data_IF_518796886247
#
_entry.id   IF_518796886247
#
_cell.length_a   1.000
_cell.length_b   1.000
_cell.length_c   1.000
_cell.angle_alpha   90.00
_cell.angle_beta   90.00
_cell.angle_gamma   90.00
#
_symmetry.space_group_name_H-M   'P 1'
#
loop_
_entity.id
_entity.type
_entity.pdbx_description
1 polymer ?
#
# COMPACT_ATOMS: atom_id res chain seq x y z
N UNK A 1 25.70 6.00 12.63
CA UNK A 1 25.27 5.64 11.73
C UNK A 1 25.06 3.69 11.62
N UNK A 2 25.98 3.23 12.11
CA UNK A 2 25.76 1.54 12.48
C UNK A 2 25.08 1.32 14.04
N UNK A 3 25.13 1.79 15.25
CA UNK A 3 23.79 1.53 16.05
C UNK A 3 22.39 1.83 15.40
N UNK A 4 21.87 2.67 15.14
CA UNK A 4 20.68 3.51 14.08
C UNK A 4 20.26 1.69 13.17
N UNK A 5 21.31 1.55 12.12
CA UNK A 5 20.93 0.58 11.72
C UNK A 5 20.45 -0.81 12.25
N UNK A 6 21.57 -1.04 13.16
CA UNK A 6 20.77 -2.25 14.00
C UNK A 6 19.88 -2.38 14.71
N UNK A 7 19.54 -1.16 15.03
CA UNK A 7 18.20 -1.15 15.86
C UNK A 7 17.14 -1.08 15.27
N UNK A 8 16.91 -0.42 13.53
CA UNK A 8 16.03 -0.93 12.75
C UNK A 8 16.15 -2.08 12.36
N UNK A 9 17.29 -2.96 12.29
CA UNK A 9 16.90 -4.28 11.99
C UNK A 9 16.33 -5.20 13.26
N UNK A 10 16.88 -4.50 14.46
CA UNK A 10 16.20 -5.28 15.66
C UNK A 10 14.31 -5.39 15.40
N UNK A 11 14.56 -4.22 15.55
CA UNK A 11 12.44 -3.61 15.36
C UNK A 11 12.40 -4.44 13.94
N UNK A 12 12.88 -4.59 12.92
CA UNK A 12 12.23 -5.58 11.96
C UNK A 12 12.22 -6.85 12.44
N UNK A 13 13.58 -7.34 13.03
CA UNK A 13 13.43 -8.64 13.67
C UNK A 13 12.32 -9.05 14.52
N UNK A 14 11.84 -8.24 15.34
CA UNK A 14 11.01 -8.43 16.45
C UNK A 14 9.48 -8.67 15.61
N UNK A 15 9.39 -7.28 14.60
CA UNK A 15 8.28 -7.18 14.09
C UNK A 15 7.83 -8.95 13.03
N UNK A 16 8.64 -9.08 12.39
CA UNK A 16 8.98 -10.27 11.70
C UNK A 16 8.67 -11.59 12.80
N UNK A 17 8.74 -11.80 13.95
CA UNK A 17 9.03 -12.84 14.96
C UNK A 17 7.72 -13.04 15.36
N UNK A 18 6.65 -11.62 15.97
CA UNK A 18 5.76 -11.51 16.33
C UNK A 18 4.89 -11.73 15.26
N UNK A 19 4.99 -11.90 14.02
CA UNK A 19 3.69 -12.33 12.89
C UNK A 19 3.65 -13.96 12.13
N UNK A 20 5.13 -14.57 13.43
CA UNK A 20 5.03 -16.07 13.20
C UNK A 20 4.19 -16.91 13.98
N UNK A 21 4.06 -16.62 15.32
CA UNK A 21 2.83 -17.07 16.51
C UNK A 21 1.49 -17.05 16.20
N UNK A 22 0.44 -17.78 16.11
CA UNK A 22 -0.60 -17.71 16.15
C UNK A 22 -1.49 -17.37 14.91
N UNK A 23 -1.78 -18.15 13.78
CA UNK A 23 -2.79 -18.24 13.19
C UNK A 23 -2.94 -19.84 12.38
N UNK A 24 -4.12 -20.23 12.30
CA UNK A 24 -4.52 -21.19 11.29
C UNK A 24 -4.48 -20.14 9.79
N UNK A 25 -3.59 -20.22 8.69
CA UNK A 25 -3.45 -19.43 7.55
C UNK A 25 -4.61 -19.92 6.66
N UNK A 26 -5.62 -18.77 6.55
CA UNK A 26 -6.56 -18.91 5.41
C UNK A 26 -6.22 -18.10 4.38
N UNK A 27 -6.47 -19.17 3.21
CA UNK A 27 -5.83 -18.88 1.79
C UNK A 27 -6.68 -17.63 1.12
N UNK A 28 -8.04 -17.66 1.97
CA UNK A 28 -8.96 -16.44 1.15
C UNK A 28 -9.08 -15.47 1.77
N UNK A 29 -9.70 -14.16 1.13
CA UNK A 29 -9.97 -13.11 1.81
C UNK A 29 -11.96 -13.98 2.70
N UNK A 30 -11.83 -14.24 3.87
CA UNK A 30 -13.49 -14.51 4.46
C UNK A 30 -13.73 -13.68 5.60
N UNK A 31 -14.91 -13.29 5.79
CA UNK A 31 -15.56 -12.76 7.31
C UNK A 31 -14.82 -12.91 8.26
N UNK A 32 -14.75 -11.92 8.88
CA UNK A 32 -13.97 -11.88 10.27
C UNK A 32 -12.32 -12.52 10.20
N UNK A 33 -12.02 -11.72 8.87
CA UNK A 33 -10.67 -12.96 8.84
C UNK A 33 -9.76 -10.99 8.33
N UNK A 34 -8.61 -11.70 8.46
CA UNK A 34 -7.70 -10.11 8.85
C UNK A 34 -6.52 -10.40 7.31
N UNK A 35 -6.06 -9.62 6.72
CA UNK A 35 -4.80 -9.63 5.78
C UNK A 35 -3.73 -9.08 6.63
N UNK A 36 -2.39 -9.65 6.29
CA UNK A 36 -1.01 -9.17 6.52
C UNK A 36 -0.32 -9.25 5.56
N UNK A 37 0.42 -8.24 4.84
CA UNK A 37 1.25 -7.98 3.74
C UNK A 37 2.03 -7.40 4.00
N UNK A 38 3.64 -8.06 3.43
CA UNK A 38 4.47 -6.99 2.94
C UNK A 38 4.66 -6.93 1.57
N UNK A 39 4.33 -5.80 1.09
CA UNK A 39 5.10 -5.20 -0.70
C UNK A 39 5.99 -4.37 -1.02
N UNK A 40 6.03 -4.17 -1.92
CA UNK A 40 6.46 -3.11 -2.86
C UNK A 40 6.25 -3.02 -3.87
N UNK A 41 6.77 -1.45 -4.59
CA UNK A 41 6.32 -1.14 -5.43
C UNK A 41 6.70 0.10 -6.65
N UNK A 42 6.89 -0.23 -7.72
CA UNK A 42 7.53 1.79 -8.12
C UNK A 42 7.16 1.77 -9.70
N UNK A 43 7.15 3.14 -10.26
CA UNK A 43 6.35 3.47 -11.38
C UNK A 43 6.90 4.98 -11.70
N UNK A 44 6.36 5.42 -12.34
CA UNK A 44 6.68 6.39 -13.09
C UNK A 44 5.37 7.64 -13.25
N UNK A 45 5.78 8.80 -13.40
CA UNK A 45 5.01 10.14 -13.21
C UNK A 45 3.92 10.18 -14.78
N UNK A 46 3.20 10.56 -14.79
CA UNK A 46 1.97 10.33 -15.88
C UNK A 46 1.48 12.13 -15.69
N UNK A 47 0.79 12.59 -16.70
CA UNK A 47 0.13 13.56 -17.10
C UNK A 47 -0.80 14.39 -16.01
N UNK A 48 -0.89 15.33 -15.55
CA UNK A 48 -1.79 15.93 -14.88
C UNK A 48 -1.04 16.64 -13.47
N UNK A 49 -0.03 16.52 -13.25
CA UNK A 49 1.26 17.26 -12.73
C UNK A 49 2.63 17.78 -12.90
N UNK A 50 3.67 17.17 -11.57
CA UNK A 50 5.22 17.39 -12.32
C UNK A 50 5.43 16.24 -12.55
N UNK A 51 6.17 16.41 -14.50
CA UNK A 51 6.73 14.87 -14.90
C UNK A 51 7.70 14.60 -14.37
N UNK A 52 8.47 14.02 -14.98
CA UNK A 52 9.86 13.17 -15.42
C UNK A 52 10.38 12.67 -13.62
N UNK A 53 9.12 12.19 -13.06
CA UNK A 53 9.28 11.77 -11.42
C UNK A 53 9.05 10.17 -11.19
N UNK A 54 9.87 9.70 -10.87
CA UNK A 54 9.99 8.19 -10.47
C UNK A 54 9.62 7.90 -9.34
N UNK A 55 8.84 7.05 -8.88
CA UNK A 55 8.60 6.39 -7.46
C UNK A 55 8.80 5.17 -7.05
N UNK A 56 9.26 4.97 -6.02
CA UNK A 56 9.29 3.77 -5.09
C UNK A 56 9.12 3.68 -4.13
N UNK A 57 8.08 2.88 -3.68
CA UNK A 57 7.84 2.76 -2.17
C UNK A 57 7.72 1.07 -1.67
N UNK A 58 7.98 0.83 -0.34
CA UNK A 58 7.85 -0.12 0.44
C UNK A 58 6.99 -0.52 1.60
N UNK A 59 6.40 -1.53 1.77
CA UNK A 59 5.02 -1.16 3.45
C UNK A 59 4.98 -2.58 3.56
N UNK A 60 3.96 -2.07 4.45
CA UNK A 60 3.11 -3.14 5.21
C UNK A 60 2.08 -2.89 5.56
N UNK A 61 0.76 -3.73 5.56
CA UNK A 61 -0.40 -3.70 5.55
C UNK A 61 -1.09 -4.53 6.36
N UNK A 62 -1.79 -4.19 7.27
CA UNK A 62 -2.56 -4.94 7.92
C UNK A 62 -4.04 -4.58 7.15
N UNK A 63 -5.04 -5.37 7.11
CA UNK A 63 -6.82 -5.35 6.68
C UNK A 63 -7.43 -5.75 7.27
N UNK A 64 -8.78 -5.68 7.85
CA UNK A 64 -9.75 -6.45 8.33
C UNK A 64 -10.70 -6.75 7.39
N UNK A 65 -11.37 -7.68 7.13
CA UNK A 65 -12.21 -8.60 6.26
C UNK A 65 -13.95 -7.68 7.00
N UNK A 66 -14.71 -6.66 6.51
CA UNK A 66 -15.87 -6.51 7.41
C UNK A 66 -17.25 -7.34 7.17
N UNK A 67 -17.32 -7.50 6.08
CA UNK A 67 -18.24 -8.29 5.65
C UNK A 67 -18.41 -9.68 4.49
N UNK A 68 -19.40 -10.00 4.79
CA UNK A 68 -19.80 -11.65 3.75
C UNK A 68 -19.69 -10.95 2.80
N UNK A 69 -19.85 -12.24 1.67
CA UNK A 69 -19.78 -11.50 -0.25
C UNK A 69 -21.59 -11.33 -0.17
N UNK A 70 -21.57 -9.68 -0.67
CA UNK A 70 -22.61 -9.09 -0.80
C UNK A 70 -22.51 -8.23 -2.77
N UNK A 71 -23.69 -7.89 -2.82
CA UNK A 71 -23.67 -7.67 -4.12
C UNK A 71 -24.04 -8.75 -5.36
N UNK A 72 -24.66 -8.77 -6.55
CA UNK A 72 -24.93 -9.04 -7.34
C UNK A 72 -24.10 -10.08 -8.09
N UNK A 73 -23.94 -11.24 -8.64
CA UNK A 73 -23.13 -11.36 -10.27
C UNK A 73 -21.80 -11.49 -10.40
N UNK A 74 -20.65 -10.35 -11.02
CA UNK A 74 -19.77 -10.19 -11.14
C UNK A 74 -19.12 -9.21 -10.26
N UNK A 75 -20.35 -8.41 -9.45
CA UNK A 75 -19.63 -7.53 -8.44
C UNK A 75 -19.53 -7.84 -6.96
N UNK A 76 -19.89 -9.04 -6.64
CA UNK A 76 -19.90 -9.84 -5.65
C UNK A 76 -19.04 -9.93 -5.09
N UNK A 77 -18.76 -9.46 -3.89
CA UNK A 77 -17.24 -9.48 -3.34
C UNK A 77 -17.54 -8.89 -1.58
N UNK A 78 -16.50 -8.48 -0.78
CA UNK A 78 -16.09 -8.55 0.05
C UNK A 78 -15.37 -7.42 0.93
N UNK A 79 -16.14 -6.05 1.99
CA UNK A 79 -15.51 -5.28 2.10
C UNK A 79 -14.53 -5.07 2.55
N UNK A 80 -13.22 -4.97 3.08
CA UNK A 80 -11.74 -4.63 3.53
C UNK A 80 -11.76 -3.28 4.08
N UNK A 81 -11.22 -2.91 5.52
CA UNK A 81 -10.72 -1.80 5.46
C UNK A 81 -9.12 -2.34 5.82
N UNK A 82 -8.31 -1.59 5.44
CA UNK A 82 -6.32 -1.83 5.15
C UNK A 82 -5.73 -0.20 5.96
N UNK A 83 -5.00 -0.51 6.56
CA UNK A 83 -3.74 0.82 7.25
C UNK A 83 -2.41 0.22 6.47
N UNK A 84 -2.05 1.14 5.93
CA UNK A 84 -0.27 0.74 5.04
C UNK A 84 0.62 1.56 6.18
N UNK A 85 1.27 0.97 6.48
CA UNK A 85 2.30 1.71 6.87
C UNK A 85 3.71 1.67 5.69
N UNK A 86 4.24 2.93 5.23
CA UNK A 86 5.13 2.67 4.32
C UNK A 86 6.37 3.21 5.35
N UNK A 87 7.37 2.25 5.41
CA UNK A 87 8.73 2.96 5.72
C UNK A 87 9.48 3.48 5.15
N UNK A 88 9.61 2.65 3.86
CA UNK A 88 10.51 3.60 2.44
C UNK A 88 9.58 4.25 1.73
N UNK A 89 9.49 5.32 1.39
CA UNK A 89 9.28 5.80 0.07
C UNK A 89 10.43 6.72 -0.25
N UNK A 90 10.72 6.78 -1.62
CA UNK A 90 11.82 7.38 -2.46
C UNK A 90 11.27 7.66 -3.73
N UNK A 91 11.13 8.77 -4.01
CA UNK A 91 10.60 10.03 -5.29
C UNK A 91 11.95 10.36 -5.70
N UNK A 92 12.16 9.92 -6.86
CA UNK A 92 13.43 10.45 -8.00
C UNK A 92 12.86 11.35 -9.35
N UNK A 93 13.38 13.12 -8.29
CA UNK A 93 12.60 13.97 -8.83
C UNK A 93 13.81 14.51 -9.88
N UNK A 94 14.18 15.43 -11.28
CA UNK A 94 15.16 15.48 -11.31
C UNK A 94 15.98 16.75 -10.66
N UNK A 95 15.52 17.32 -9.76
CA UNK A 95 16.03 17.87 -8.91
C UNK A 95 16.92 17.47 -7.52
N UNK A 96 16.58 16.29 -7.73
CA UNK A 96 16.88 15.59 -6.57
C UNK A 96 16.08 14.05 -6.00
N UNK A 97 16.33 13.31 -5.64
CA UNK A 97 16.27 12.32 -4.75
C UNK A 97 15.61 12.11 -2.85
N UNK A 98 14.15 12.10 -3.09
CA UNK A 98 13.62 12.68 -1.76
C UNK A 98 13.52 11.00 -1.11
N UNK A 99 13.63 11.44 -0.05
CA UNK A 99 13.60 9.89 0.90
C UNK A 99 12.46 10.04 1.91
N UNK A 100 11.56 9.26 2.23
CA UNK A 100 10.54 9.49 3.07
C UNK A 100 9.68 8.44 3.70
N UNK A 101 8.22 8.85 4.57
CA UNK A 101 8.19 7.95 5.39
C UNK A 101 6.48 7.57 5.19
N UNK A 102 5.32 6.91 5.12
CA UNK A 102 4.46 7.61 4.92
C UNK A 102 3.40 6.29 5.44
N UNK A 103 1.78 6.71 5.20
CA UNK A 103 0.72 6.47 6.55
C UNK A 103 -0.05 6.21 5.71
N UNK A 104 -0.77 5.26 5.33
CA UNK A 104 -2.29 5.21 4.77
C UNK A 104 -3.46 4.98 5.99
N UNK A 105 -3.64 5.73 6.55
CA UNK A 105 -5.14 5.34 7.65
C UNK A 105 -6.47 4.82 6.53
N UNK A 106 -6.72 5.13 5.40
CA UNK A 106 -7.58 5.12 4.54
C UNK A 106 -7.48 4.27 3.40
N UNK A 107 -7.53 2.45 4.35
CA UNK A 107 -7.75 1.78 2.77
C UNK A 107 -9.04 1.37 2.65
N UNK A 108 -9.43 1.67 1.27
CA UNK A 108 -11.15 0.84 1.30
C UNK A 108 -11.02 -0.42 0.49
N UNK A 109 -11.06 -1.29 0.37
CA UNK A 109 -10.88 -2.00 -0.59
C UNK A 109 -12.31 -3.37 -0.77
N UNK A 110 -12.36 -3.52 -1.77
CA UNK A 110 -13.18 -4.53 -2.67
C UNK A 110 -12.81 -5.99 -3.14
N UNK A 111 -12.69 -7.12 -2.77
CA UNK A 111 -12.33 -8.02 -2.71
C UNK A 111 -13.65 -8.42 -3.22
N UNK A 112 -13.49 -8.78 -4.62
CA UNK A 112 -14.69 -9.56 -5.57
C UNK A 112 -13.97 -11.65 -5.57
N UNK A 113 -15.40 -12.02 -5.52
CA UNK A 113 -15.09 -13.47 -4.78
C UNK A 113 -14.46 -14.32 -5.76
N UNK A 114 -13.76 -14.97 -5.27
CA UNK A 114 -12.63 -15.45 -6.20
C UNK A 114 -12.83 -16.47 -7.10
N UNK A 115 -12.09 -16.37 -8.51
CA UNK A 115 -12.26 -17.26 -9.16
C UNK A 115 -11.27 -18.60 -9.86
N UNK A 116 -11.10 -19.88 -8.85
CA UNK A 116 -10.32 -20.94 -8.98
C UNK A 116 -9.15 -20.02 -7.91
N UNK A 117 -7.80 -19.86 -8.54
CA UNK A 117 -6.70 -19.29 -7.22
C UNK A 117 -6.45 -17.74 -7.54
N UNK A 118 -7.46 -16.95 -8.19
CA UNK A 118 -7.51 -15.54 -8.29
C UNK A 118 -8.87 -14.65 -7.61
N UNK A 119 -8.28 -14.01 -6.82
CA UNK A 119 -9.10 -12.99 -6.14
C UNK A 119 -8.66 -11.50 -6.65
N UNK A 120 -9.42 -11.28 -7.70
CA UNK A 120 -9.67 -9.71 -7.82
C UNK A 120 -9.97 -8.49 -7.01
N UNK A 121 -9.47 -7.33 -6.79
CA UNK A 121 -9.85 -6.45 -5.86
C UNK A 121 -9.36 -5.30 -6.59
N UNK A 122 -10.66 -3.97 -6.30
CA UNK A 122 -10.61 -2.64 -6.39
C UNK A 122 -10.05 -2.03 -5.13
N UNK A 123 -9.31 -0.87 -4.78
CA UNK A 123 -8.94 -0.21 -3.71
C UNK A 123 -9.39 1.30 -3.64
N UNK A 124 -8.98 2.26 -2.72
CA UNK A 124 -8.71 3.59 -2.49
C UNK A 124 -8.51 3.82 -1.59
N UNK A 125 -7.24 4.10 -1.47
CA UNK A 125 -6.48 4.54 -0.53
C UNK A 125 -6.14 5.96 0.15
N UNK A 126 -5.78 6.81 0.81
CA UNK A 126 -5.61 8.04 1.44
C UNK A 126 -4.82 7.72 2.87
N UNK A 127 -3.83 8.82 2.77
CA UNK A 127 -2.49 9.02 3.39
C UNK A 127 -1.70 10.16 3.09
N UNK A 128 -0.87 10.02 4.39
CA UNK A 128 -0.08 11.03 4.45
C UNK A 128 1.99 10.77 4.05
N UNK A 129 2.25 11.45 3.58
CA UNK A 129 3.90 11.05 3.48
C UNK A 129 4.46 12.23 4.05
N UNK A 130 5.73 12.12 4.71
CA UNK A 130 7.10 12.55 4.71
C UNK A 130 8.00 12.67 4.69
N UNK A 131 8.49 13.59 3.53
CA UNK A 131 9.98 13.62 2.61
C UNK A 131 11.14 14.41 3.54
N UNK A 132 12.14 14.21 3.35
CA UNK A 132 13.36 14.31 3.19
C UNK A 132 13.64 16.06 2.41
N UNK A 133 13.31 16.14 1.61
CA UNK A 133 13.18 17.48 0.26
C UNK A 133 12.10 17.74 0.14
N UNK A 134 11.17 18.21 -0.49
CA UNK A 134 9.88 18.85 -0.80
C UNK A 134 9.84 18.39 -2.12
N UNK A 135 8.22 17.62 -2.01
CA UNK A 135 7.60 17.04 -3.31
C UNK A 135 6.49 17.34 -3.74
N UNK A 136 6.75 17.88 -4.75
CA UNK A 136 7.34 18.32 -6.35
C UNK A 136 8.39 19.12 -5.00
N UNK A 137 9.42 19.41 -6.36
CA UNK A 137 10.35 20.51 -5.37
C UNK A 137 10.34 21.64 -5.56
N UNK A 138 10.35 22.46 -4.87
CA UNK A 138 9.99 23.82 -5.05
C UNK A 138 8.50 23.93 -3.98
N UNK A 139 7.52 22.71 -3.57
CA UNK A 139 6.52 22.63 -2.63
C UNK A 139 6.76 22.87 -0.96
N UNK A 140 6.32 21.24 -0.90
CA UNK A 140 6.44 21.30 0.62
C UNK A 140 6.92 19.45 0.49
N UNK A 141 7.22 19.31 2.26
CA UNK A 141 8.15 17.61 2.64
C UNK A 141 6.98 17.21 3.22
N UNK A 142 5.64 18.08 3.93
CA UNK A 142 4.74 16.68 4.19
C UNK A 142 3.57 17.24 2.51
N UNK A 143 2.66 15.92 2.40
CA UNK A 143 1.92 15.69 1.38
C UNK A 143 1.08 14.85 1.70
N UNK A 144 -0.25 14.86 1.26
CA UNK A 144 -1.18 13.81 1.32
C UNK A 144 -1.29 12.73 -0.03
N UNK A 145 -1.47 11.64 0.15
CA UNK A 145 -1.67 10.51 -1.19
C UNK A 145 -2.97 10.15 -1.22
N UNK A 146 -3.68 10.20 -2.21
CA UNK A 146 -4.94 9.93 -2.82
C UNK A 146 -4.37 8.33 -3.72
N UNK A 147 -4.55 7.57 -3.63
CA UNK A 147 -4.59 6.35 -4.48
C UNK A 147 -6.09 5.98 -5.04
N UNK A 148 -5.85 5.25 -6.20
CA UNK A 148 -6.88 4.49 -6.54
C UNK A 148 -6.49 3.04 -7.40
N UNK A 149 -6.40 1.34 -7.04
CA UNK A 149 -5.64 0.39 -7.52
C UNK A 149 -7.07 -0.63 -8.12
N UNK A 150 -6.12 -1.47 -8.85
CA UNK A 150 -6.95 -2.52 -9.47
C UNK A 150 -5.63 -3.55 -9.54
N UNK A 151 -6.05 -4.37 -8.55
CA UNK A 151 -4.89 -5.89 -8.46
C UNK A 151 -5.92 -7.18 -7.90
N UNK A 152 -4.84 -8.32 -8.48
CA UNK A 152 -5.44 -9.30 -7.77
C UNK A 152 -4.77 -10.14 -6.85
N UNK A 153 -5.30 -11.17 -5.45
CA UNK A 153 -4.29 -11.95 -4.99
C UNK A 153 -4.37 -13.27 -5.66
N UNK A 154 -3.10 -13.98 -5.59
CA UNK A 154 -2.90 -15.26 -6.41
C UNK A 154 -2.76 -16.31 -5.17
N UNK A 155 -3.91 -16.82 -4.50
CA UNK A 155 -4.21 -17.28 -3.35
C UNK A 155 -3.20 -18.62 -3.22
N UNK A 156 -2.71 -19.15 -2.41
CA UNK A 156 -1.58 -20.22 -1.84
C UNK A 156 -2.67 -21.01 -1.10
N UNK A 157 -1.99 -22.21 -0.46
CA UNK A 157 -1.66 -22.88 0.33
C UNK A 157 -1.80 -22.10 1.75
N UNK A 158 -0.40 -21.26 2.19
CA UNK A 158 0.27 -20.91 2.92
C UNK A 158 0.42 -19.50 3.10
N UNK A 159 0.54 -18.87 1.92
CA UNK A 159 0.51 -17.42 1.32
C UNK A 159 -0.16 -16.65 0.22
N UNK A 160 -0.15 -15.26 0.10
CA UNK A 160 -0.75 -15.37 -1.35
C UNK A 160 0.35 -14.38 -1.27
N UNK A 161 0.13 -13.82 -2.93
CA UNK A 161 0.78 -13.14 -3.83
C UNK A 161 -0.31 -11.97 -4.10
N UNK A 162 0.61 -11.01 -4.07
CA UNK A 162 -0.34 -9.72 -4.90
C UNK A 162 -0.06 -9.07 -6.27
N UNK A 163 -0.22 -8.81 -7.40
CA UNK A 163 -0.54 -8.32 -8.05
C UNK A 163 -1.13 -6.67 -8.47
N UNK A 164 -0.66 -5.41 -8.37
CA UNK A 164 -1.35 -4.41 -8.69
C UNK A 164 -0.73 -3.61 -9.63
N UNK A 165 -2.20 -2.70 -10.28
CA UNK A 165 -1.86 -1.78 -10.78
C UNK A 165 -2.20 -0.56 -9.72
N UNK A 166 -1.64 0.70 -9.76
CA UNK A 166 -1.80 1.71 -8.58
C UNK A 166 -1.76 3.01 -9.58
N UNK A 167 -2.49 4.11 -9.59
CA UNK A 167 -2.46 5.55 -9.58
C UNK A 167 -2.34 5.91 -8.23
N UNK A 168 -0.94 6.71 -7.87
CA UNK A 168 -1.32 7.62 -6.76
C UNK A 168 -0.91 8.96 -7.44
N UNK A 169 -1.85 9.62 -6.59
CA UNK A 169 -1.25 11.43 -6.72
C UNK A 169 -0.70 11.86 -5.13
N UNK A 170 0.45 12.65 -5.59
CA UNK A 170 1.00 13.37 -4.14
C UNK A 170 0.47 14.87 -4.27
N UNK A 171 0.10 15.38 -3.47
CA UNK A 171 -0.08 16.83 -3.02
C UNK A 171 -0.29 17.46 -1.68
N UNK A 172 0.52 18.85 -1.71
CA UNK A 172 0.16 19.29 0.17
C UNK A 172 -1.66 19.66 -0.15
N UNK A 173 -1.85 19.74 -0.83
CA UNK A 173 -3.69 20.10 -0.77
C UNK A 173 -3.86 21.67 -0.39
N UNK A 174 -2.73 22.54 -1.46
CA UNK A 174 -3.05 23.54 -0.76
C UNK A 174 -2.24 24.09 0.08
N UNK A 175 -1.96 23.45 1.08
CA UNK A 175 -0.85 24.05 2.44
C UNK A 175 0.10 24.87 2.41
N UNK A 176 0.69 25.19 0.69
CA UNK A 176 1.97 25.67 0.49
C UNK A 176 1.66 26.21 -0.95
N UNK A 177 2.04 27.68 -1.39
CA UNK A 177 1.76 28.57 -1.93
C UNK A 177 1.86 28.08 -3.67
N UNK A 178 2.43 26.83 -3.92
CA UNK A 178 2.37 25.79 -4.99
C UNK A 178 2.21 24.48 -4.57
N UNK A 179 1.11 23.85 -5.64
CA UNK A 179 0.61 22.43 -5.39
C UNK A 179 0.83 21.86 -6.82
N UNK A 180 1.70 21.46 -7.59
CA UNK A 180 1.17 21.32 -8.72
C UNK A 180 0.96 19.53 -8.95
N UNK A 181 1.60 18.98 -7.56
CA UNK A 181 0.99 17.59 -7.21
C UNK A 181 2.35 16.83 -8.28
N UNK A 182 2.27 15.38 -7.85
CA UNK A 182 2.63 14.28 -8.88
C UNK A 182 2.00 13.43 -8.47
N UNK A 183 1.40 12.57 -10.22
CA UNK A 183 0.78 11.72 -10.59
C UNK A 183 1.63 10.56 -11.08
N UNK A 184 1.34 9.38 -10.31
CA UNK A 184 2.15 8.68 -10.84
C UNK A 184 1.30 7.24 -10.73
N UNK A 185 1.73 6.23 -12.40
CA UNK A 185 1.40 4.81 -12.06
C UNK A 185 2.49 3.93 -11.79
N UNK A 186 1.97 2.87 -10.80
CA UNK A 186 3.15 2.30 -10.05
C UNK A 186 2.44 0.80 -10.47
N UNK A 187 3.49 -0.28 -10.48
CA UNK A 187 2.89 -1.50 -10.55
C UNK A 187 3.71 -1.97 -8.96
N UNK A 188 2.99 -2.81 -7.70
CA UNK A 188 3.19 -3.26 -7.02
C UNK A 188 2.72 -4.67 -7.02
N UNK A 189 3.82 -5.46 -6.19
CA UNK A 189 4.10 -6.45 -5.82
C UNK A 189 3.87 -6.75 -4.40
N UNK A 190 2.93 -7.42 -3.56
CA UNK A 190 3.10 -8.26 -2.63
C UNK A 190 3.04 -9.70 -1.94
N UNK A 191 3.31 -10.04 -0.76
CA UNK A 191 3.49 -11.52 -0.09
C UNK A 191 2.28 -11.45 1.35
N UNK A 192 2.08 -11.93 1.28
CA UNK A 192 0.92 -11.78 2.72
C UNK A 192 0.07 -13.01 3.17
N UNK A 193 -0.15 -13.02 3.87
CA UNK A 193 -1.46 -13.99 4.40
C UNK A 193 -2.89 -13.32 4.72
N UNK A 194 -4.24 -14.24 4.61
CA UNK A 194 -5.88 -14.30 5.38
C UNK A 194 -5.36 -15.29 6.32
N UNK A 195 -5.73 -14.72 7.69
CA UNK A 195 -6.08 -15.27 8.38
C UNK A 195 -7.52 -14.56 9.37
N UNK A 196 -7.82 -15.71 10.27
CA UNK A 196 -9.20 -15.53 11.42
C UNK A 196 -8.09 -15.60 12.92
N UNK A 197 -8.71 -14.38 13.58
CA UNK A 197 -8.36 -14.34 15.28
C UNK A 197 -9.01 -14.70 15.88
N UNK A 198 -8.98 -16.41 16.53
CA UNK A 198 -10.06 -17.26 17.47
C UNK A 198 -10.10 -16.26 18.39
#
# INVERSE_FOLDING_TARGET
>A
MLRIIMRSIFLLAIVLTVATSLCFAQAAPEEGGNEIQIWAGGGHSVAGGRGDTGAFNAGLRYGWILTDPHLPSILRGRFEYALDAVPVFLIFQPANTSYGVGFDPLGLKWNFVRRGRLSPYIELTGGVVFTNHEVPAFTNTVNFMDQAAFGTHILGEKYNWSLEVRYMHISNAGLANLNPGVNTVQVRLGIGKFFIRH
#
